data_IF_277990793561
#
_entry.id   IF_277990793561
#
_cell.length_a   1.000
_cell.length_b   1.000
_cell.length_c   1.000
_cell.angle_alpha   90.00
_cell.angle_beta   90.00
_cell.angle_gamma   90.00
#
_symmetry.space_group_name_H-M   'P 1'
#
loop_
_entity.id
_entity.type
_entity.pdbx_description
1 polymer ?
#
# COMPACT_ATOMS: atom_id res chain seq x y z
N UNK A 1 -7.72 -10.79 15.41
CA UNK A 1 -8.98 -9.80 16.61
C UNK A 1 -8.93 -8.24 15.85
N UNK A 2 -9.79 -7.52 16.46
CA UNK A 2 -10.52 -5.98 16.65
C UNK A 2 -9.25 -5.15 15.73
N UNK A 3 -8.34 -5.37 16.50
CA UNK A 3 -7.40 -4.25 17.50
C UNK A 3 -6.41 -4.13 16.17
N UNK A 4 -5.90 -5.32 15.17
CA UNK A 4 -5.21 -5.37 14.15
C UNK A 4 -6.14 -4.95 12.69
N UNK A 5 -7.41 -4.77 13.03
CA UNK A 5 -8.10 -4.08 11.93
C UNK A 5 -8.52 -3.16 12.32
N UNK A 6 -8.26 -2.74 13.29
CA UNK A 6 -7.99 -0.86 13.60
C UNK A 6 -6.58 -0.32 13.26
N UNK A 7 -6.00 -1.06 13.98
CA UNK A 7 -4.93 -0.32 13.24
C UNK A 7 -4.40 -0.40 11.84
N UNK A 8 -4.61 -1.59 10.85
CA UNK A 8 -4.39 -1.81 9.53
C UNK A 8 -5.41 -0.33 8.95
N UNK A 9 -6.46 -0.02 9.28
CA UNK A 9 -7.27 1.05 8.48
C UNK A 9 -6.52 2.43 8.67
N UNK A 10 -6.24 2.59 10.23
CA UNK A 10 -5.08 3.77 10.43
C UNK A 10 -4.06 3.53 9.73
N UNK A 11 -3.45 3.28 9.53
CA UNK A 11 -1.73 3.18 8.75
C UNK A 11 -2.21 2.91 7.10
N UNK A 12 -3.50 2.60 6.79
CA UNK A 12 -4.06 2.93 5.39
C UNK A 12 -4.48 3.79 5.03
N UNK A 13 -4.94 4.84 6.39
CA UNK A 13 -5.30 6.28 5.86
C UNK A 13 -4.02 7.11 6.03
N UNK A 14 -3.30 7.00 7.05
CA UNK A 14 -2.07 7.77 7.07
C UNK A 14 -1.46 7.73 5.92
N UNK A 15 -1.25 6.28 5.33
CA UNK A 15 -0.46 6.10 3.75
C UNK A 15 -0.52 6.88 2.62
N UNK A 16 -2.43 6.66 2.56
CA UNK A 16 -2.87 7.18 1.77
C UNK A 16 -3.02 8.89 1.76
N UNK A 17 -2.87 9.15 2.96
CA UNK A 17 -3.14 10.86 2.86
C UNK A 17 -1.85 11.49 3.16
N UNK A 18 -0.77 11.14 3.50
CA UNK A 18 0.77 10.93 3.51
C UNK A 18 0.91 11.40 1.89
N UNK A 19 0.81 10.40 0.58
CA UNK A 19 0.41 10.11 -0.47
C UNK A 19 -0.08 11.40 -1.24
N UNK A 20 -1.34 11.65 -0.44
CA UNK A 20 -2.45 12.33 -1.40
C UNK A 20 -1.61 13.83 -1.26
N UNK A 21 -1.26 14.06 -0.02
CA UNK A 21 -0.91 15.70 0.57
C UNK A 21 0.45 15.94 0.23
N UNK A 22 1.28 14.94 0.02
CA UNK A 22 2.87 14.83 -0.08
C UNK A 22 3.57 15.53 0.78
N UNK A 23 3.24 14.81 2.25
CA UNK A 23 3.53 14.69 3.70
C UNK A 23 4.01 13.66 4.00
N UNK A 24 5.42 13.81 3.89
CA UNK A 24 6.61 12.42 3.70
C UNK A 24 5.73 11.65 3.15
N UNK A 25 6.08 11.74 1.82
CA UNK A 25 5.12 10.67 0.86
C UNK A 25 6.02 9.67 0.36
N UNK A 26 7.32 9.39 0.53
CA UNK A 26 8.22 8.19 0.36
C UNK A 26 7.84 7.03 1.67
N UNK A 27 7.56 7.93 2.77
CA UNK A 27 7.02 7.41 3.88
C UNK A 27 5.75 6.95 4.02
N UNK A 28 4.91 7.53 3.30
CA UNK A 28 3.57 6.64 2.93
C UNK A 28 3.36 6.23 1.81
N UNK A 29 4.13 6.19 0.75
CA UNK A 29 4.26 5.03 0.15
C UNK A 29 4.86 3.82 0.82
N UNK A 30 6.16 3.61 1.68
CA UNK A 30 6.22 2.22 1.86
C UNK A 30 5.26 1.87 3.26
N UNK A 31 4.19 2.75 3.87
CA UNK A 31 3.47 2.22 4.72
C UNK A 31 2.29 1.31 4.16
N UNK A 32 1.82 1.91 3.33
CA UNK A 32 1.08 1.58 1.75
C UNK A 32 1.42 0.23 1.58
N UNK A 33 2.92 -0.15 1.42
CA UNK A 33 3.79 -1.37 0.61
C UNK A 33 3.93 -2.07 1.47
N UNK A 34 3.87 -1.72 2.99
CA UNK A 34 4.09 -2.70 4.42
C UNK A 34 2.37 -3.41 4.95
N UNK A 35 1.20 -2.71 4.07
CA UNK A 35 0.32 -3.05 4.20
C UNK A 35 -0.20 -4.04 3.44
N UNK A 36 -0.06 -3.90 2.02
CA UNK A 36 -0.63 -4.73 1.11
C UNK A 36 -0.11 -5.62 0.68
N UNK A 37 1.62 -5.91 0.69
CA UNK A 37 2.11 -7.28 0.38
C UNK A 37 1.79 -8.30 1.19
N UNK A 38 2.16 -8.10 2.60
CA UNK A 38 1.25 -8.93 3.60
C UNK A 38 0.06 -9.01 3.36
N UNK A 39 -0.70 -8.37 2.94
CA UNK A 39 -1.89 -8.21 3.00
C UNK A 39 -2.83 -9.91 1.34
N UNK A 40 -1.56 -9.16 0.26
CA UNK A 40 -2.18 -9.86 -0.24
C UNK A 40 -1.53 -11.66 -0.60
N UNK A 41 -0.68 -11.64 0.54
CA UNK A 41 0.27 -12.73 0.70
C UNK A 41 -0.57 -13.79 2.11
N UNK A 42 -1.01 -13.11 2.97
CA UNK A 42 -1.50 -13.71 4.19
C UNK A 42 -3.29 -13.84 4.35
N UNK A 43 -3.41 -13.20 3.18
CA UNK A 43 -5.24 -12.74 3.44
C UNK A 43 -5.68 -13.27 2.09
N UNK A 44 -5.16 -12.68 1.09
CA UNK A 44 -5.59 -13.56 -0.48
C UNK A 44 -5.02 -14.27 -0.71
N UNK A 45 -5.11 -15.40 -0.52
CA UNK A 45 -4.57 -17.20 -0.60
C UNK A 45 -5.32 -17.91 -2.09
N UNK A 46 -5.45 -17.20 -2.98
CA UNK A 46 -6.02 -18.16 -4.22
C UNK A 46 -5.73 -19.38 -4.54
N UNK A 47 -4.09 -19.68 -4.47
CA UNK A 47 -3.92 -20.78 -4.05
C UNK A 47 -4.26 -22.06 -3.65
N UNK A 48 -4.51 -22.28 -2.12
CA UNK A 48 -5.12 -22.32 -1.58
C UNK A 48 -6.67 -22.98 -1.88
N UNK A 49 -7.15 -22.03 -2.24
CA UNK A 49 -9.35 -22.29 -2.70
C UNK A 49 -9.42 -23.29 -3.44
N UNK A 50 -10.67 -24.16 -3.24
CA UNK A 50 -10.94 -24.92 -3.86
C UNK A 50 -12.40 -24.69 -5.17
N UNK A 51 -13.31 -23.98 -4.17
CA UNK A 51 -14.33 -23.49 -4.90
C UNK A 51 -13.81 -22.11 -5.92
N UNK A 52 -14.37 -22.41 -7.13
CA UNK A 52 -14.39 -21.68 -8.06
C UNK A 52 -14.17 -20.80 -8.04
N UNK A 53 -15.87 -19.94 -7.71
CA UNK A 53 -15.99 -18.58 -7.34
C UNK A 53 -15.24 -18.02 -6.69
N UNK A 54 -15.27 -18.43 -5.02
CA UNK A 54 -14.23 -17.95 -3.97
C UNK A 54 -12.71 -17.98 -4.71
N UNK A 55 -12.45 -18.70 -5.60
CA UNK A 55 -10.99 -18.69 -5.77
C UNK A 55 -10.91 -17.58 -7.01
N UNK A 56 -11.57 -17.20 -7.47
CA UNK A 56 -12.07 -15.63 -8.98
C UNK A 56 -12.17 -15.02 -7.90
N UNK A 57 -12.34 -14.77 -6.66
CA UNK A 57 -12.77 -13.90 -6.02
C UNK A 57 -11.12 -13.62 -5.37
N UNK A 58 -10.71 -14.22 -4.88
CA UNK A 58 -9.20 -13.91 -4.19
C UNK A 58 -8.73 -13.75 -5.47
N UNK A 59 -8.32 -14.81 -5.82
CA UNK A 59 -7.25 -13.89 -7.58
C UNK A 59 -7.53 -12.67 -7.95
N UNK A 60 -8.74 -12.24 -7.75
CA UNK A 60 -8.97 -10.53 -7.94
C UNK A 60 -8.49 -9.85 -6.75
N UNK A 61 -8.79 -9.95 -5.74
CA UNK A 61 -8.14 -9.00 -4.69
C UNK A 61 -6.52 -8.91 -4.69
N UNK A 62 -5.65 -10.33 -4.36
CA UNK A 62 -4.41 -10.55 -4.72
C UNK A 62 -3.57 -9.52 -5.55
N UNK A 63 -4.42 -9.78 -6.98
CA UNK A 63 -3.99 -9.10 -7.78
C UNK A 63 -3.93 -7.52 -7.83
N UNK A 64 -5.40 -6.72 -7.03
CA UNK A 64 -4.98 -5.15 -7.01
C UNK A 64 -3.92 -5.00 -5.92
N UNK A 65 -4.06 -5.82 -4.71
CA UNK A 65 -2.77 -5.60 -3.48
C UNK A 65 -1.63 -5.49 -3.88
N UNK A 66 -1.55 -6.84 -5.17
CA UNK A 66 -0.26 -6.85 -5.35
C UNK A 66 0.30 -5.56 -6.32
N UNK A 67 -0.77 -5.24 -7.66
CA UNK A 67 -0.61 -3.79 -8.51
C UNK A 67 -0.91 -2.76 -7.30
N UNK A 68 -1.24 -2.33 -6.26
CA UNK A 68 -1.11 -1.38 -5.43
C UNK A 68 0.05 -1.38 -4.57
N UNK A 69 0.66 -2.29 -4.78
CA UNK A 69 2.15 -2.64 -3.75
C UNK A 69 3.14 -2.27 -4.99
N UNK A 70 3.00 -2.47 -5.87
CA UNK A 70 4.15 -2.15 -7.10
C UNK A 70 4.19 -0.57 -7.07
N UNK A 71 2.95 0.00 -7.68
CA UNK A 71 2.69 1.20 -7.79
C UNK A 71 3.33 2.17 -6.31
N UNK A 72 2.94 1.41 -5.41
CA UNK A 72 3.60 2.02 -4.01
C UNK A 72 5.49 2.10 -4.01
N UNK A 73 6.01 1.21 -3.78
CA UNK A 73 7.56 1.00 -4.40
C UNK A 73 7.95 2.02 -5.70
N UNK A 74 7.07 2.36 -6.58
CA UNK A 74 7.13 3.23 -7.83
C UNK A 74 7.46 4.82 -7.36
N UNK A 75 6.33 5.18 -6.50
CA UNK A 75 5.77 6.17 -5.78
C UNK A 75 6.93 6.47 -4.77
N UNK A 76 7.65 5.35 -4.02
CA UNK A 76 8.75 5.80 -2.78
C UNK A 76 9.63 5.55 -4.12
N UNK A 77 10.09 5.41 -4.34
CA UNK A 77 11.45 5.33 -5.46
C UNK A 77 11.03 6.99 -6.24
N UNK A 78 10.45 7.50 -6.63
CA UNK A 78 10.05 8.38 -7.42
C UNK A 78 9.96 10.00 -6.32
N UNK A 79 9.59 9.17 -4.80
CA UNK A 79 9.25 10.52 -4.12
C UNK A 79 10.67 10.89 -3.66
N UNK A 80 11.26 9.44 -3.43
CA UNK A 80 13.06 9.57 -2.76
C UNK A 80 13.70 10.34 -3.64
N UNK A 81 13.98 10.45 -4.72
CA UNK A 81 14.70 10.62 -5.89
C UNK A 81 14.44 12.35 -6.55
N UNK A 82 13.22 12.56 -6.49
CA UNK A 82 12.60 13.78 -6.92
C UNK A 82 12.61 14.86 -5.82
N UNK A 83 13.14 15.58 -5.26
CA UNK A 83 13.15 16.94 -4.52
C UNK A 83 12.36 18.08 -5.01
N UNK A 84 11.64 18.98 -4.44
CA UNK A 84 11.19 19.92 -4.48
C UNK A 84 9.97 19.70 -6.17
N UNK A 85 8.93 18.60 -5.75
CA UNK A 85 8.14 18.36 -6.55
C UNK A 85 7.05 19.87 -6.98
N UNK A 86 7.26 20.41 -6.15
CA UNK A 86 6.57 21.84 -5.92
C UNK A 86 5.16 21.57 -5.61
N UNK A 87 4.44 20.49 -5.15
CA UNK A 87 2.68 20.30 -5.47
C UNK A 87 2.88 19.25 -3.99
N UNK A 88 3.91 19.13 -2.92
CA UNK A 88 4.23 17.98 -1.66
C UNK A 88 3.98 19.52 -0.47
N UNK A 89 2.89 19.39 0.68
CA UNK A 89 3.16 19.91 1.75
C UNK A 89 4.89 19.84 2.34
N UNK A 90 5.31 18.85 2.34
CA UNK A 90 7.22 18.60 2.91
C UNK A 90 7.77 17.90 1.37
N UNK A 91 8.78 18.27 2.15
CA UNK A 91 10.02 17.27 1.29
C UNK A 91 10.10 15.72 1.67
N UNK A 92 10.58 14.86 1.29
CA UNK A 92 10.45 13.28 1.20
C UNK A 92 11.91 13.58 2.54
N UNK A 93 11.26 12.12 3.33
CA UNK A 93 11.76 12.14 4.90
C UNK A 93 13.08 11.39 4.25
N UNK A 94 13.55 10.40 3.47
CA UNK A 94 14.45 9.61 3.57
C UNK A 94 15.72 9.80 2.33
N UNK A 95 15.15 11.47 1.91
CA UNK A 95 16.65 12.12 1.04
C UNK A 95 17.41 12.65 1.88
#
# INVERSE_FOLDING_TARGET
>A
PKAGVLAAGVLMVLGGVSVLLGVWADLGALLLFIMLAPTALLMHQFWVETDPEAKQTELIQFNKDLSLAGASLMLFAFFAHTEDLGLTITGPLFS
#
